data_IF_554840934881
#
_entry.id   IF_554840934881
#
_cell.length_a   1.000
_cell.length_b   1.000
_cell.length_c   1.000
_cell.angle_alpha   90.00
_cell.angle_beta   90.00
_cell.angle_gamma   90.00
#
_symmetry.space_group_name_H-M   'P 1'
#
loop_
_entity.id
_entity.type
_entity.pdbx_description
1 polymer ?
#
# COMPACT_ATOMS: atom_id res chain seq x y z
N UNK A 1 -15.82 19.17 -80.90
CA UNK A 1 -14.76 18.74 -80.15
C UNK A 1 -14.65 18.74 -78.53
N UNK A 2 -14.45 18.53 -77.78
CA UNK A 2 -13.77 18.41 -76.34
C UNK A 2 -14.67 17.69 -75.37
N UNK A 3 -14.35 16.42 -74.85
CA UNK A 3 -14.89 15.58 -74.04
C UNK A 3 -13.88 15.76 -72.91
N UNK A 4 -14.61 16.37 -72.11
CA UNK A 4 -13.81 16.28 -70.41
C UNK A 4 -14.04 15.07 -69.47
N UNK A 5 -13.20 14.41 -69.30
CA UNK A 5 -13.07 12.99 -68.28
C UNK A 5 -12.82 13.47 -66.95
N UNK A 6 -13.38 13.25 -65.94
CA UNK A 6 -13.53 13.71 -64.76
C UNK A 6 -13.14 12.11 -64.21
N UNK A 7 -11.67 12.32 -63.38
CA UNK A 7 -11.36 10.98 -63.35
C UNK A 7 -11.36 11.53 -61.38
N UNK A 8 -12.48 10.66 -61.07
CA UNK A 8 -12.95 11.07 -59.43
C UNK A 8 -11.54 9.61 -58.84
N UNK A 9 -10.62 10.37 -58.33
CA UNK A 9 -9.18 10.17 -57.90
C UNK A 9 -9.99 9.22 -56.06
N UNK A 10 -9.99 8.20 -55.78
CA UNK A 10 -10.78 7.57 -54.77
C UNK A 10 -9.22 7.72 -54.00
N UNK A 11 -9.16 8.22 -53.06
CA UNK A 11 -8.03 8.73 -51.99
C UNK A 11 -7.98 7.54 -50.63
N UNK A 12 -7.42 6.61 -51.28
CA UNK A 12 -6.94 5.57 -49.47
C UNK A 12 -6.64 5.88 -49.13
N UNK A 13 -6.80 6.37 -47.70
CA UNK A 13 -6.52 7.06 -46.79
C UNK A 13 -6.15 5.33 -45.99
N UNK A 14 -4.52 4.99 -45.72
CA UNK A 14 -3.49 4.58 -45.18
C UNK A 14 -4.01 4.39 -43.41
N UNK A 15 -4.86 3.35 -42.92
CA UNK A 15 -4.87 3.27 -41.58
C UNK A 15 -3.66 2.90 -41.09
N UNK A 16 -2.67 3.90 -40.43
CA UNK A 16 -1.63 3.18 -39.70
C UNK A 16 -2.48 2.42 -38.62
N UNK A 17 -1.52 0.73 -38.18
CA UNK A 17 -1.69 0.10 -37.33
C UNK A 17 -1.49 0.98 -36.36
N UNK A 18 -2.66 1.36 -35.00
CA UNK A 18 -2.38 1.99 -33.85
C UNK A 18 -0.98 0.67 -33.17
N UNK A 19 -0.02 0.89 -33.17
CA UNK A 19 0.43 -0.15 -32.21
C UNK A 19 0.43 -0.38 -30.88
N UNK A 20 -0.37 -1.14 -30.67
CA UNK A 20 -0.86 -1.59 -28.92
C UNK A 20 0.78 -1.65 -28.68
N UNK A 21 0.70 -0.76 -27.16
CA UNK A 21 1.99 -1.04 -26.57
C UNK A 21 1.68 -2.04 -25.39
N UNK A 22 2.57 -3.19 -25.68
CA UNK A 22 2.19 -3.95 -24.53
C UNK A 22 2.61 -3.57 -23.33
N UNK A 23 1.60 -2.98 -22.35
CA UNK A 23 1.97 -2.74 -21.13
C UNK A 23 2.82 -4.13 -20.23
N UNK A 24 3.93 -4.33 -20.32
CA UNK A 24 4.25 -5.29 -18.86
C UNK A 24 4.15 -4.91 -17.73
N UNK A 25 3.04 -5.31 -16.92
CA UNK A 25 2.71 -4.89 -15.80
C UNK A 25 3.35 -5.39 -15.19
N UNK A 26 4.44 -5.04 -14.25
CA UNK A 26 4.67 -5.43 -12.70
C UNK A 26 4.41 -4.98 -11.60
N UNK A 27 2.96 -5.77 -11.14
CA UNK A 27 2.47 -5.50 -9.86
C UNK A 27 3.11 -5.99 -8.77
N UNK A 28 3.86 -5.45 -8.44
CA UNK A 28 5.04 -5.67 -7.03
C UNK A 28 3.94 -6.40 -6.00
N UNK A 29 4.64 -7.61 -5.19
CA UNK A 29 3.62 -8.26 -4.41
C UNK A 29 4.36 -8.46 -3.15
N UNK A 30 3.66 -8.15 -2.14
CA UNK A 30 4.17 -8.21 -0.28
C UNK A 30 3.21 -8.59 0.68
N UNK A 31 4.39 -9.48 1.34
CA UNK A 31 3.70 -10.43 2.15
C UNK A 31 4.25 -10.11 3.75
N UNK A 32 3.73 -8.80 4.16
CA UNK A 32 4.30 -8.38 5.76
C UNK A 32 3.82 -9.09 6.79
N UNK A 33 5.10 -9.60 7.60
CA UNK A 33 4.82 -10.11 8.80
C UNK A 33 3.76 -9.31 9.83
N UNK A 34 3.14 -9.46 10.73
CA UNK A 34 2.98 -8.59 11.68
C UNK A 34 3.26 -9.61 13.36
N UNK A 35 3.36 -8.75 14.38
CA UNK A 35 4.26 -9.20 15.63
C UNK A 35 3.18 -9.08 16.15
N UNK A 36 2.03 -9.23 16.85
CA UNK A 36 1.36 -8.56 18.38
C UNK A 36 1.92 -8.10 19.40
N UNK A 37 1.95 -7.64 20.03
CA UNK A 37 2.37 -6.94 21.13
C UNK A 37 1.58 -7.11 22.02
N UNK A 38 0.43 -6.19 21.97
CA UNK A 38 -0.85 -6.41 22.97
C UNK A 38 -2.18 -6.54 22.29
N UNK A 39 -2.84 -6.01 23.10
CA UNK A 39 -4.92 -5.94 22.55
C UNK A 39 -4.86 -4.92 21.27
N UNK A 40 -3.74 -3.43 21.12
CA UNK A 40 -4.06 -2.43 20.59
C UNK A 40 -2.52 -1.78 19.78
N UNK A 41 -1.66 -2.95 20.15
CA UNK A 41 -0.16 -2.57 20.11
C UNK A 41 0.06 -3.88 19.08
N UNK A 42 1.19 -3.53 18.12
CA UNK A 42 1.55 -4.78 17.35
C UNK A 42 2.84 -4.31 16.54
N UNK A 43 3.69 -5.00 15.91
CA UNK A 43 4.43 -4.91 15.31
C UNK A 43 4.60 -4.94 13.55
N UNK A 44 4.60 -3.93 13.14
CA UNK A 44 4.49 -4.60 11.31
C UNK A 44 6.38 -5.00 10.92
N UNK A 45 5.98 -5.87 10.48
CA UNK A 45 7.87 -6.49 10.76
C UNK A 45 7.81 -5.98 9.07
N UNK A 46 9.30 -5.50 8.64
CA UNK A 46 9.83 -5.20 7.22
C UNK A 46 9.87 -6.60 6.70
N UNK A 47 9.42 -6.24 5.05
CA UNK A 47 9.40 -7.44 4.16
C UNK A 47 9.41 -6.89 3.01
N UNK A 48 9.84 -8.01 1.89
CA UNK A 48 10.21 -7.42 0.24
C UNK A 48 10.07 -6.41 0.33
N UNK A 49 11.12 -5.45 0.66
CA UNK A 49 11.19 -4.14 0.43
C UNK A 49 10.34 -2.80 0.50
N UNK A 50 9.64 -3.32 1.46
CA UNK A 50 8.24 -2.55 1.59
C UNK A 50 8.85 -0.91 2.70
N UNK A 51 8.44 -0.03 2.07
CA UNK A 51 8.29 1.10 2.74
C UNK A 51 7.38 2.01 3.44
N UNK A 52 7.39 2.84 3.90
CA UNK A 52 6.54 3.21 4.45
C UNK A 52 4.59 3.14 4.16
N UNK A 53 4.45 3.66 3.19
CA UNK A 53 3.16 3.63 2.55
C UNK A 53 2.82 1.62 2.97
N UNK A 54 3.49 0.93 2.31
CA UNK A 54 3.14 -0.42 2.59
C UNK A 54 3.23 -1.03 4.02
N UNK A 55 4.24 -0.39 5.14
CA UNK A 55 4.30 -0.54 6.66
C UNK A 55 2.55 0.21 6.78
N UNK A 56 2.51 0.87 6.79
CA UNK A 56 0.58 1.91 6.84
C UNK A 56 -0.24 1.12 6.67
N UNK A 57 -0.20 0.40 5.54
CA UNK A 57 -1.51 -0.35 4.57
C UNK A 57 -1.32 -1.81 5.23
N UNK A 58 -0.49 -2.07 5.94
CA UNK A 58 0.01 -3.47 6.46
C UNK A 58 -0.82 -3.15 7.95
N UNK A 59 -0.42 -2.52 8.77
CA UNK A 59 -0.90 -1.23 9.84
C UNK A 59 -2.51 -1.27 10.06
N UNK A 60 -3.03 -0.91 8.87
CA UNK A 60 -4.24 -0.71 8.74
C UNK A 60 -4.90 -1.77 8.60
N UNK A 61 -4.51 -2.80 7.24
CA UNK A 61 -5.10 -4.15 7.52
C UNK A 61 -5.40 -5.21 8.35
N UNK A 62 -4.19 -4.66 9.28
CA UNK A 62 -4.19 -5.59 10.71
C UNK A 62 -5.51 -5.25 11.54
N UNK A 63 -5.25 -3.54 11.93
CA UNK A 63 -6.28 -3.28 12.11
C UNK A 63 -7.79 -3.10 12.10
N UNK A 64 -8.15 -3.06 10.53
CA UNK A 64 -9.76 -3.14 10.34
C UNK A 64 -9.94 -4.69 10.44
N UNK A 65 -9.16 -5.43 9.79
CA UNK A 65 -9.50 -7.24 9.81
C UNK A 65 -9.75 -8.20 10.75
N UNK A 66 -8.23 -7.65 11.32
CA UNK A 66 -8.07 -8.37 13.12
C UNK A 66 -8.74 -7.94 14.31
N UNK A 67 -8.12 -6.78 14.27
CA UNK A 67 -8.94 -5.72 15.63
C UNK A 67 -10.25 -5.42 15.44
N UNK A 68 -10.81 -5.91 14.20
CA UNK A 68 -12.63 -5.30 14.00
C UNK A 68 -12.51 -3.44 14.46
N UNK A 69 -11.31 -2.71 14.38
CA UNK A 69 -11.58 -1.64 14.55
C UNK A 69 -11.53 -0.25 13.17
N UNK A 70 -12.89 0.17 13.30
CA UNK A 70 -12.48 0.87 11.61
C UNK A 70 -12.60 2.15 11.29
N UNK A 71 -12.54 2.47 12.79
CA UNK A 71 -12.37 4.28 13.00
C UNK A 71 -11.81 4.49 14.25
N UNK A 72 -10.91 5.90 14.30
CA UNK A 72 -10.11 6.06 15.24
C UNK A 72 -8.40 6.19 14.32
N UNK A 73 -7.38 6.37 15.11
CA UNK A 73 -6.41 6.88 15.46
C UNK A 73 -5.15 5.39 15.14
N UNK A 74 -4.73 5.38 14.33
CA UNK A 74 -3.06 4.44 14.13
C UNK A 74 -1.74 5.32 13.83
N UNK A 75 -1.62 4.84 15.21
CA UNK A 75 0.03 5.57 15.64
C UNK A 75 0.89 5.31 15.53
N UNK A 76 2.22 5.57 15.08
CA UNK A 76 3.66 4.95 15.58
C UNK A 76 4.20 5.27 17.07
N UNK A 77 3.50 4.52 17.49
CA UNK A 77 4.51 3.85 18.85
C UNK A 77 6.08 3.96 18.76
N UNK A 78 6.39 3.68 18.20
CA UNK A 78 7.95 2.96 18.07
C UNK A 78 8.59 3.34 16.29
N UNK A 79 9.29 3.94 16.05
CA UNK A 79 10.00 4.17 15.01
C UNK A 79 10.60 2.84 14.70
N UNK A 80 10.77 3.41 12.81
CA UNK A 80 11.30 2.07 12.37
C UNK A 80 12.58 1.69 12.71
N UNK A 81 12.35 0.16 13.55
CA UNK A 81 14.08 0.03 14.01
C UNK A 81 13.84 -1.49 13.88
N UNK A 82 14.98 -2.22 15.12
CA UNK A 82 15.04 -3.64 15.62
C UNK A 82 13.56 -3.77 16.25
N UNK A 83 13.09 -5.26 15.66
CA UNK A 83 11.87 -5.70 16.14
C UNK A 83 12.12 -6.32 17.67
N UNK A 84 11.03 -5.85 18.29
CA UNK A 84 10.92 -6.61 19.80
C UNK A 84 10.60 -7.77 19.77
N UNK A 85 9.41 -8.31 19.03
CA UNK A 85 8.93 -9.61 18.70
C UNK A 85 9.87 -10.64 18.12
N UNK A 86 10.51 -9.99 17.25
CA UNK A 86 11.26 -10.89 16.07
C UNK A 86 12.83 -10.90 15.60
N UNK A 87 13.34 -11.11 16.21
CA UNK A 87 15.23 -10.78 16.52
C UNK A 87 15.58 -11.47 14.94
N UNK A 88 16.61 -10.16 14.76
CA UNK A 88 17.38 -9.80 13.77
C UNK A 88 16.44 -9.34 12.74
N UNK A 89 15.39 -9.26 13.14
CA UNK A 89 13.92 -8.38 12.28
C UNK A 89 14.14 -6.92 12.54
N UNK A 90 13.58 -5.84 11.62
CA UNK A 90 13.22 -4.15 11.63
C UNK A 90 11.84 -4.19 11.56
N UNK A 91 10.96 -3.86 12.65
CA UNK A 91 9.89 -3.36 12.58
C UNK A 91 9.44 -2.08 12.83
N UNK A 92 8.05 -1.30 12.20
CA UNK A 92 7.36 -0.44 13.23
C UNK A 92 6.45 -0.93 14.17
N UNK A 93 6.49 -0.25 15.07
CA UNK A 93 5.29 -0.70 16.33
C UNK A 93 3.84 0.58 15.85
N UNK A 94 3.09 0.12 15.28
CA UNK A 94 1.63 0.82 15.70
C UNK A 94 1.00 0.48 17.02
N UNK A 95 0.01 1.03 17.06
CA UNK A 95 -0.61 1.60 18.17
C UNK A 95 -1.94 2.24 18.14
N UNK A 96 -2.94 1.68 18.22
CA UNK A 96 -4.34 2.24 18.33
C UNK A 96 -4.83 3.10 19.64
N UNK A 97 -3.98 2.87 20.71
CA UNK A 97 -4.44 3.80 21.92
C UNK A 97 -3.59 4.97 21.82
N UNK A 98 -3.97 5.93 23.19
CA UNK A 98 -3.58 7.17 23.16
C UNK A 98 -2.32 7.11 23.17
N UNK A 99 -1.12 7.98 22.30
CA UNK A 99 0.26 8.25 22.18
C UNK A 99 0.40 9.62 22.86
N UNK A 100 0.83 9.83 23.87
CA UNK A 100 0.96 10.95 24.54
C UNK A 100 2.00 11.96 23.60
N UNK A 101 1.70 13.47 23.36
CA UNK A 101 2.22 13.70 22.27
C UNK A 101 2.57 13.49 20.99
N UNK A 102 1.53 12.76 20.55
CA UNK A 102 1.20 12.50 18.97
C UNK A 102 0.89 13.17 18.39
N UNK A 103 1.09 13.59 16.89
CA UNK A 103 0.38 14.56 16.14
C UNK A 103 -0.11 13.74 14.92
N UNK A 104 -1.11 14.35 14.28
CA UNK A 104 -1.64 14.34 12.80
C UNK A 104 -0.41 14.37 11.79
N UNK A 105 -0.63 13.72 11.45
CA UNK A 105 0.16 13.38 9.96
C UNK A 105 -0.34 12.67 8.47
N UNK A 106 0.02 13.54 7.31
CA UNK A 106 -0.48 12.34 5.96
C UNK A 106 1.07 11.91 5.43
N UNK A 107 2.23 12.14 6.35
CA UNK A 107 3.41 11.78 5.62
C UNK A 107 3.40 10.57 6.16
N UNK A 108 3.47 9.61 5.06
CA UNK A 108 3.66 7.82 5.11
C UNK A 108 5.02 7.17 5.50
N UNK A 109 5.87 8.81 6.18
CA UNK A 109 7.41 8.00 6.83
C UNK A 109 7.18 7.44 8.41
N UNK A 110 7.85 6.19 8.36
CA UNK A 110 7.54 5.68 10.09
C UNK A 110 8.45 6.08 10.85
N UNK A 111 9.09 7.18 10.72
CA UNK A 111 10.67 7.50 11.20
C UNK A 111 10.31 8.49 12.06
N UNK A 112 9.06 8.70 12.96
CA UNK A 112 8.44 9.99 13.65
C UNK A 112 7.66 8.96 14.61
N UNK A 113 8.35 9.64 15.78
CA UNK A 113 7.34 8.72 17.37
C UNK A 113 6.06 10.00 17.24
N UNK A 114 4.89 9.01 17.56
CA UNK A 114 4.06 9.81 17.86
C UNK A 114 3.05 10.12 16.56
N UNK A 115 3.48 9.90 15.03
CA UNK A 115 2.75 10.18 14.21
C UNK A 115 1.70 9.73 14.11
N UNK A 116 0.82 10.36 13.53
CA UNK A 116 -0.90 9.61 13.58
C UNK A 116 -1.50 9.99 12.47
N UNK A 117 -2.02 8.70 12.17
CA UNK A 117 -2.94 9.16 10.80
C UNK A 117 -4.17 7.95 11.19
N UNK A 118 -5.39 8.84 10.69
CA UNK A 118 -7.07 7.85 10.50
C UNK A 118 -6.37 6.22 10.35
N UNK A 119 -6.97 4.93 10.85
CA UNK A 119 -7.24 3.87 10.12
C UNK A 119 -7.67 3.53 8.95
N UNK A 120 -8.86 4.64 8.80
CA UNK A 120 -9.04 4.76 7.15
C UNK A 120 -8.28 5.44 6.58
N UNK A 121 -7.83 6.20 6.68
CA UNK A 121 -6.31 6.73 5.53
C UNK A 121 -5.32 5.85 5.39
N UNK A 122 -4.35 4.84 6.69
CA UNK A 122 -3.70 4.41 6.72
C UNK A 122 -4.50 2.95 5.49
N UNK A 123 -5.58 2.44 5.51
CA UNK A 123 -6.27 1.78 5.07
C UNK A 123 -6.08 1.88 3.72
N UNK A 124 -6.87 3.77 3.13
CA UNK A 124 -6.66 3.98 1.87
C UNK A 124 -5.67 3.66 1.08
N UNK A 125 -4.35 3.31 1.62
CA UNK A 125 -3.10 3.49 0.80
C UNK A 125 -3.18 1.89 0.62
N UNK A 126 -3.52 1.07 1.10
CA UNK A 126 -3.91 -0.09 0.26
C UNK A 126 -4.36 -0.28 -0.88
N UNK A 127 -4.17 0.35 -1.34
CA UNK A 127 -4.74 0.63 -3.14
C UNK A 127 -3.81 -0.18 -4.24
N UNK A 128 -4.30 -1.54 -4.66
CA UNK A 128 -2.78 -2.13 -5.44
C UNK A 128 -2.79 -1.67 -6.54
N UNK A 129 -3.28 -0.48 -7.53
CA UNK A 129 -2.57 0.73 -8.54
C UNK A 129 -1.54 1.09 -7.98
N UNK A 130 -1.53 1.37 -6.55
CA UNK A 130 -0.12 2.72 -6.34
C UNK A 130 0.75 1.51 -5.57
N UNK A 131 0.65 0.86 -4.83
CA UNK A 131 1.52 0.26 -3.75
C UNK A 131 1.29 -1.62 -4.40
N UNK A 132 0.86 -1.84 -5.29
CA UNK A 132 0.81 -3.44 -5.86
C UNK A 132 0.25 -4.37 -4.53
N UNK A 133 0.01 -5.29 -4.48
CA UNK A 133 -0.68 -6.11 -4.08
C UNK A 133 -0.05 -6.92 -2.70
N UNK A 134 -0.82 -6.24 -1.73
CA UNK A 134 -0.53 -6.65 0.09
C UNK A 134 -1.01 -7.19 0.45
N UNK A 135 -0.67 -8.16 1.43
CA UNK A 135 -1.23 -8.91 1.93
C UNK A 135 -0.60 -9.35 3.56
N UNK A 136 -0.80 -9.23 4.87
CA UNK A 136 -0.17 -9.17 6.20
C UNK A 136 -0.60 -11.07 6.19
N UNK A 137 0.90 -11.27 7.33
CA UNK A 137 0.91 -12.86 7.52
C UNK A 137 0.61 -12.72 9.11
N UNK A 138 0.06 -13.62 10.13
CA UNK A 138 -0.08 -13.57 11.46
C UNK A 138 0.64 -14.52 12.06
N UNK A 139 0.81 -14.88 12.99
CA UNK A 139 1.84 -15.72 13.51
C UNK A 139 1.25 -17.19 13.80
N UNK A 140 0.25 -17.18 13.50
CA UNK A 140 -0.67 -18.87 12.76
C UNK A 140 -0.39 -19.06 11.50
N UNK A 141 0.29 -17.86 11.09
CA UNK A 141 0.51 -18.02 9.80
C UNK A 141 -0.39 -17.98 8.48
N UNK A 142 -2.03 -17.62 8.98
CA UNK A 142 -2.79 -16.97 8.17
C UNK A 142 -2.67 -15.56 7.37
N UNK A 143 -2.93 -15.16 5.89
CA UNK A 143 -2.83 -14.63 5.05
C UNK A 143 -4.12 -13.75 5.54
N UNK A 144 -3.87 -12.24 5.86
CA UNK A 144 -5.30 -11.87 5.24
C UNK A 144 -4.94 -10.51 4.58
N UNK A 145 -5.98 -10.29 3.67
CA UNK A 145 -6.10 -9.55 2.80
C UNK A 145 -6.78 -8.20 3.05
N UNK A 146 -6.71 -7.24 2.23
CA UNK A 146 -7.42 -5.73 2.75
C UNK A 146 -8.62 -6.19 2.80
#
# INVERSE_FOLDING_TARGET
MFKIIVFVGLLMVPTLPVAERDRISFSAKYTIPIAPVGPTTFEVIEADGAGGTQLWCAGGIFTRRVLGVERGNLTVKNVRGPSQMVLGRKAVTFTTDIVPGAKKSYSEGVRTAGKTMSIAHANALCDPDVIGNLKIRLPNGQLVYR
#
